data_IF_948699898547
#
_entry.id   IF_948699898547
#
_cell.length_a   1.000
_cell.length_b   1.000
_cell.length_c   1.000
_cell.angle_alpha   90.00
_cell.angle_beta   90.00
_cell.angle_gamma   90.00
#
_symmetry.space_group_name_H-M   'P 1'
#
loop_
_entity.id
_entity.type
_entity.pdbx_description
1 polymer ?
#
# COMPACT_ATOMS: atom_id res chain seq x y z
N UNK A 1 17.20 5.32 36.20
CA UNK A 1 18.29 5.68 35.56
C UNK A 1 18.76 6.78 34.30
N UNK A 2 19.45 7.91 33.99
CA UNK A 2 18.83 8.70 33.78
C UNK A 2 19.52 8.62 31.87
N UNK A 3 18.50 8.78 31.29
CA UNK A 3 18.56 8.83 29.62
C UNK A 3 19.72 9.70 29.38
N UNK A 4 20.87 9.02 28.69
CA UNK A 4 21.85 10.09 28.04
C UNK A 4 21.78 10.20 26.64
N UNK A 5 21.43 11.74 26.60
CA UNK A 5 20.91 12.67 25.23
C UNK A 5 22.33 12.77 24.57
N UNK A 6 22.45 12.12 23.89
CA UNK A 6 23.91 12.17 22.87
C UNK A 6 23.22 13.42 21.85
N UNK A 7 23.67 14.49 22.07
CA UNK A 7 23.50 15.60 21.12
C UNK A 7 24.82 15.36 19.61
N UNK A 8 24.11 14.61 18.91
CA UNK A 8 24.61 14.98 17.70
C UNK A 8 24.71 16.29 16.75
N UNK A 9 25.45 16.68 17.04
CA UNK A 9 26.00 18.71 16.67
C UNK A 9 26.13 18.42 15.08
N UNK A 10 25.29 18.12 14.18
CA UNK A 10 24.66 18.61 12.59
C UNK A 10 25.01 20.24 12.92
N UNK A 11 25.47 21.32 12.09
CA UNK A 11 25.44 22.36 11.55
C UNK A 11 24.17 23.27 10.98
N UNK A 12 23.01 22.19 10.75
CA UNK A 12 21.78 22.51 9.99
C UNK A 12 20.60 22.75 10.60
N UNK A 13 20.10 23.78 10.81
CA UNK A 13 19.01 24.80 11.73
C UNK A 13 17.63 24.22 10.74
N UNK A 14 17.46 22.91 11.00
CA UNK A 14 16.43 22.73 10.07
C UNK A 14 16.06 21.07 10.63
N UNK A 15 16.96 20.59 11.13
CA UNK A 15 16.68 18.61 11.62
C UNK A 15 15.73 18.72 12.26
N UNK A 16 14.37 18.34 11.61
CA UNK A 16 13.38 18.22 12.75
C UNK A 16 13.54 16.36 13.23
N UNK A 17 14.16 16.56 14.39
CA UNK A 17 13.95 15.67 15.48
C UNK A 17 12.36 14.87 15.57
N UNK A 18 12.66 13.31 15.98
CA UNK A 18 11.61 12.55 16.21
C UNK A 18 11.94 11.83 17.24
N UNK A 19 10.91 11.19 18.46
CA UNK A 19 10.56 9.97 19.39
C UNK A 19 10.20 8.78 18.35
N UNK A 20 11.19 7.94 18.86
CA UNK A 20 10.60 6.33 18.34
C UNK A 20 10.82 5.56 18.86
N UNK A 21 9.94 4.72 19.59
CA UNK A 21 9.88 3.76 19.88
C UNK A 21 9.93 2.30 19.35
N UNK A 22 11.59 1.28 19.73
CA UNK A 22 11.31 -0.30 19.08
C UNK A 22 11.10 -1.14 20.22
N UNK A 23 10.34 -1.91 19.72
CA UNK A 23 9.75 -3.38 20.54
C UNK A 23 9.60 -4.33 19.80
N UNK A 24 10.45 -5.09 20.63
CA UNK A 24 10.31 -6.57 20.27
C UNK A 24 9.03 -7.40 20.15
N UNK A 25 9.18 -8.61 19.17
CA UNK A 25 7.76 -8.84 18.36
C UNK A 25 7.70 -10.42 19.15
N UNK A 26 8.70 -11.33 19.65
CA UNK A 26 8.72 -12.48 19.97
C UNK A 26 8.33 -12.83 21.26
N UNK A 27 8.70 -12.02 22.38
CA UNK A 27 8.26 -12.44 23.42
C UNK A 27 7.73 -11.23 24.27
N UNK A 28 6.91 -11.79 25.32
CA UNK A 28 6.11 -10.86 26.32
C UNK A 28 6.11 -10.02 27.19
N UNK A 29 7.51 -9.67 26.89
CA UNK A 29 8.65 -8.80 27.55
C UNK A 29 8.32 -7.46 26.74
N UNK A 30 8.02 -6.32 27.22
CA UNK A 30 7.40 -5.29 26.71
C UNK A 30 9.17 -4.39 26.72
N UNK A 31 10.09 -5.17 25.95
CA UNK A 31 11.12 -3.96 26.07
C UNK A 31 10.97 -3.47 25.33
N UNK A 32 10.82 -2.58 25.54
CA UNK A 32 10.28 -0.90 24.75
C UNK A 32 11.84 -0.36 24.61
N UNK A 33 12.69 -0.08 23.29
CA UNK A 33 13.88 1.05 23.35
C UNK A 33 13.38 2.38 22.90
N UNK A 34 13.47 3.11 23.98
CA UNK A 34 13.41 4.80 23.26
C UNK A 34 14.51 5.36 22.30
N UNK A 35 14.28 5.75 21.07
CA UNK A 35 15.86 6.68 20.13
C UNK A 35 14.58 8.13 19.88
N UNK A 36 15.68 8.94 19.96
CA UNK A 36 15.43 10.32 19.30
C UNK A 36 16.68 10.48 17.89
N UNK A 37 15.99 10.41 16.75
CA UNK A 37 16.56 9.95 15.63
C UNK A 37 15.71 10.91 14.40
N UNK A 38 16.78 12.11 13.64
CA UNK A 38 16.18 12.86 12.74
C UNK A 38 15.40 11.96 11.39
N UNK A 39 14.25 12.62 11.50
CA UNK A 39 13.31 12.00 10.18
C UNK A 39 14.46 11.29 9.06
N UNK A 40 15.25 12.14 8.53
CA UNK A 40 16.32 11.28 7.50
C UNK A 40 17.15 10.43 8.14
N UNK A 41 16.61 9.89 9.57
CA UNK A 41 17.80 8.86 9.94
C UNK A 41 17.67 7.42 9.16
N UNK A 42 18.30 6.37 8.55
CA UNK A 42 17.77 5.32 8.30
C UNK A 42 17.58 4.71 8.97
N UNK A 43 16.87 3.18 8.58
CA UNK A 43 16.71 2.03 9.53
C UNK A 43 17.73 1.19 10.11
N UNK A 44 18.69 1.48 9.13
CA UNK A 44 20.51 0.97 9.65
C UNK A 44 21.16 1.75 10.89
N UNK A 45 20.96 3.22 10.63
CA UNK A 45 21.13 4.05 12.08
C UNK A 45 20.19 3.61 13.25
N UNK A 46 19.36 3.08 12.98
CA UNK A 46 18.44 2.58 14.66
C UNK A 46 19.75 1.43 14.51
N UNK A 47 19.54 0.45 14.00
CA UNK A 47 19.84 -0.83 14.03
C UNK A 47 21.36 -0.20 15.08
N UNK A 48 21.94 0.24 14.31
CA UNK A 48 23.43 0.42 14.47
C UNK A 48 23.38 1.20 16.64
N UNK A 49 22.52 1.68 16.72
CA UNK A 49 22.06 2.60 17.85
C UNK A 49 21.54 1.61 18.85
N UNK A 50 20.80 0.24 18.38
CA UNK A 50 20.18 -0.69 19.17
C UNK A 50 21.25 -1.35 19.90
N UNK A 51 22.18 -1.96 18.49
CA UNK A 51 23.63 -2.56 19.55
C UNK A 51 24.89 -2.03 19.65
N UNK A 52 24.77 -0.88 19.98
CA UNK A 52 25.69 0.24 21.12
C UNK A 52 24.84 0.03 22.28
N UNK A 53 23.46 0.27 22.65
CA UNK A 53 22.61 0.14 23.88
C UNK A 53 23.12 -1.39 24.09
N UNK A 54 22.37 -2.25 23.57
CA UNK A 54 22.39 -4.01 23.87
C UNK A 54 23.96 -4.13 24.78
N UNK A 55 25.01 -3.70 23.54
CA UNK A 55 26.31 -3.57 24.44
C UNK A 55 26.87 -3.26 25.61
N UNK A 56 26.37 -1.81 25.56
CA UNK A 56 26.76 -1.25 27.16
C UNK A 56 25.12 -2.08 28.37
N UNK A 57 24.22 -2.55 27.77
CA UNK A 57 23.22 -3.45 28.69
C UNK A 57 23.31 -4.44 28.82
N UNK A 58 24.62 -4.94 27.94
CA UNK A 58 25.06 -7.00 28.04
C UNK A 58 23.31 -7.30 27.65
N UNK A 59 22.50 -6.91 26.71
CA UNK A 59 21.50 -7.86 26.40
C UNK A 59 21.84 -8.57 25.55
N UNK A 60 20.87 -9.97 25.74
CA UNK A 60 21.09 -11.30 24.82
C UNK A 60 21.21 -10.86 23.36
N UNK A 61 20.04 -10.10 23.03
CA UNK A 61 19.90 -9.97 21.58
C UNK A 61 21.16 -9.19 20.88
N UNK A 62 21.97 -9.17 21.52
CA UNK A 62 23.27 -8.38 21.11
C UNK A 62 24.05 -9.91 20.26
N UNK A 63 24.15 -10.81 20.59
CA UNK A 63 24.10 -12.07 20.23
C UNK A 63 23.82 -12.65 18.30
N UNK A 64 22.50 -12.03 18.30
CA UNK A 64 21.94 -12.22 16.76
C UNK A 64 22.88 -11.49 15.93
N UNK A 65 22.73 -12.31 14.41
CA UNK A 65 23.30 -11.36 13.43
C UNK A 65 22.68 -10.15 12.82
N UNK A 66 23.34 -9.36 12.64
CA UNK A 66 22.36 -7.91 11.89
C UNK A 66 21.21 -8.50 10.78
N UNK A 67 22.01 -9.60 9.84
CA UNK A 67 20.94 -9.88 8.70
C UNK A 67 19.01 -10.39 9.73
N UNK A 68 19.70 -11.22 10.61
CA UNK A 68 18.50 -11.66 11.29
C UNK A 68 17.17 -10.47 11.70
N UNK A 69 18.14 -8.99 11.79
CA UNK A 69 17.28 -8.07 12.38
C UNK A 69 15.91 -6.95 11.05
N UNK A 70 14.64 -7.53 11.60
CA UNK A 70 14.22 -7.10 10.44
C UNK A 70 13.23 -6.51 11.43
N UNK A 71 12.93 -5.04 10.89
CA UNK A 71 12.18 -3.83 11.23
C UNK A 71 10.93 -3.87 10.67
N UNK A 72 9.45 -3.37 11.42
CA UNK A 72 8.72 -3.55 10.60
C UNK A 72 7.92 -2.24 11.36
N UNK A 73 6.85 -2.14 10.33
CA UNK A 73 5.84 -0.33 10.68
C UNK A 73 4.66 -0.58 9.98
N UNK A 74 3.65 -1.00 10.50
CA UNK A 74 2.18 -0.78 10.10
C UNK A 74 2.25 -1.64 8.78
N UNK A 75 2.63 -3.10 9.48
CA UNK A 75 2.39 -4.28 8.01
C UNK A 75 3.35 -3.81 7.23
N UNK A 76 4.44 -3.61 7.02
CA UNK A 76 5.43 -2.79 5.86
C UNK A 76 6.78 -3.65 6.59
N UNK A 77 7.63 -4.32 5.93
CA UNK A 77 9.25 -4.46 6.14
C UNK A 77 9.97 -3.33 6.10
N UNK A 78 10.55 -2.31 6.70
CA UNK A 78 11.71 -1.26 6.55
C UNK A 78 12.77 -1.85 6.42
N UNK A 79 13.19 -1.56 5.15
CA UNK A 79 14.67 -1.97 4.41
C UNK A 79 15.78 -1.01 5.26
N UNK A 80 17.07 -1.60 5.67
CA UNK A 80 17.63 -1.24 6.10
C UNK A 80 18.04 0.30 5.47
N UNK A 81 18.75 0.45 4.45
CA UNK A 81 19.07 1.60 3.33
C UNK A 81 17.77 3.22 3.26
N UNK A 82 16.49 2.49 3.66
CA UNK A 82 15.67 4.08 3.69
C UNK A 82 15.63 4.36 4.76
N UNK A 83 15.46 6.00 4.45
CA UNK A 83 15.07 6.61 5.88
C UNK A 83 13.85 6.39 6.52
N UNK A 84 13.43 6.74 7.61
CA UNK A 84 12.47 6.20 8.33
C UNK A 84 11.36 7.44 7.63
N UNK A 85 11.44 8.67 7.17
CA UNK A 85 9.96 9.21 6.75
C UNK A 85 9.43 9.26 5.87
N UNK A 86 9.87 7.93 4.83
CA UNK A 86 9.41 7.30 3.71
C UNK A 86 8.26 6.53 4.10
N UNK A 87 8.49 6.07 5.39
CA UNK A 87 7.27 5.08 6.37
C UNK A 87 6.16 6.07 6.75
N UNK A 88 6.41 6.91 6.64
CA UNK A 88 5.40 8.12 7.18
C UNK A 88 5.40 8.03 9.28
N UNK A 89 6.35 7.87 9.74
CA UNK A 89 6.42 7.63 10.63
C UNK A 89 6.52 9.05 11.46
N UNK A 90 5.21 9.19 12.51
CA UNK A 90 5.57 10.21 13.48
C UNK A 90 6.19 10.06 15.10
N UNK A 91 6.18 11.57 15.67
CA UNK A 91 6.75 11.40 16.52
C UNK A 91 5.79 10.63 17.76
N UNK A 92 6.74 9.50 18.25
CA UNK A 92 6.26 8.81 19.15
C UNK A 92 5.51 7.58 18.97
N UNK A 93 5.75 7.17 17.62
CA UNK A 93 5.62 6.02 16.66
C UNK A 93 6.33 4.88 17.49
N UNK A 94 5.99 3.43 16.80
CA UNK A 94 6.69 2.44 17.67
C UNK A 94 6.73 1.39 16.41
N UNK A 95 8.09 1.36 16.40
CA UNK A 95 8.57 0.07 15.00
C UNK A 95 8.71 -1.24 15.91
N UNK A 96 8.82 -2.12 15.12
CA UNK A 96 8.50 -3.37 15.57
C UNK A 96 9.97 -3.93 14.71
N UNK A 97 10.59 -4.69 16.11
CA UNK A 97 12.07 -5.52 15.20
C UNK A 97 11.64 -7.03 15.94
N UNK A 98 11.85 -7.95 14.73
CA UNK A 98 11.32 -8.98 15.29
C UNK A 98 13.25 -10.12 14.49
N UNK A 99 13.10 -11.10 15.08
CA UNK A 99 14.33 -12.13 15.06
C UNK A 99 13.59 -13.23 14.54
N UNK A 100 13.73 -13.95 13.16
CA UNK A 100 13.46 -14.81 12.83
C UNK A 100 13.45 -16.36 13.93
N UNK A 101 15.01 -16.45 14.12
CA UNK A 101 15.33 -17.48 14.99
C UNK A 101 14.80 -17.41 16.54
N UNK A 102 14.04 -16.23 16.92
CA UNK A 102 13.46 -16.61 18.30
C UNK A 102 12.03 -16.85 18.38
N UNK A 103 11.69 -17.60 17.21
CA UNK A 103 10.58 -17.76 17.18
C UNK A 103 8.61 -17.26 16.48
N UNK A 104 8.33 -17.89 16.53
CA UNK A 104 6.91 -17.05 16.23
C UNK A 104 6.23 -15.67 16.59
N UNK A 105 5.80 -14.61 15.93
CA UNK A 105 5.59 -13.86 16.36
C UNK A 105 4.28 -13.68 17.39
N UNK A 106 4.73 -12.91 18.45
CA UNK A 106 3.33 -12.82 19.52
C UNK A 106 2.32 -12.03 19.23
N UNK A 107 2.70 -10.26 18.30
CA UNK A 107 2.08 -9.45 18.22
C UNK A 107 1.82 -9.33 16.87
N UNK A 108 0.70 -9.03 16.60
CA UNK A 108 -0.16 -8.54 14.98
C UNK A 108 0.64 -7.27 14.56
N UNK A 109 1.42 -6.73 14.92
CA UNK A 109 1.80 -5.27 15.18
C UNK A 109 3.24 -5.45 14.47
N UNK A 110 4.08 -6.46 14.46
CA UNK A 110 5.28 -6.66 13.76
C UNK A 110 4.94 -8.07 13.23
N UNK A 111 3.61 -7.94 11.60
CA UNK A 111 3.56 -9.26 10.85
C UNK A 111 3.65 -8.29 9.61
N UNK A 112 3.53 -8.69 8.48
CA UNK A 112 3.42 -7.91 7.22
C UNK A 112 2.01 -7.99 7.05
N UNK A 113 2.11 -7.47 5.77
CA UNK A 113 0.34 -7.55 5.11
C UNK A 113 -0.27 -9.07 4.79
N UNK A 114 1.27 -9.57 4.53
CA UNK A 114 0.59 -11.17 4.03
C UNK A 114 1.01 -11.63 5.36
N UNK A 115 1.36 -11.95 5.82
CA UNK A 115 1.45 -12.88 6.83
C UNK A 115 0.28 -12.57 8.39
N UNK A 116 -0.41 -11.48 8.15
CA UNK A 116 -1.58 -10.98 8.57
C UNK A 116 -3.11 -11.30 8.28
N UNK A 117 -2.83 -11.70 6.98
CA UNK A 117 -3.96 -11.82 5.86
C UNK A 117 -3.76 -13.54 6.18
N UNK A 118 -2.69 -14.66 5.84
CA UNK A 118 -2.49 -15.35 6.67
C UNK A 118 -2.92 -16.01 7.57
N UNK A 119 -2.78 -15.13 8.73
CA UNK A 119 -3.04 -15.79 9.74
C UNK A 119 -4.64 -15.48 10.29
N UNK A 120 -5.44 -14.11 9.72
CA UNK A 120 -6.56 -14.06 9.35
C UNK A 120 -7.38 -14.85 8.58
N UNK A 121 -6.88 -15.51 7.71
CA UNK A 121 -8.24 -16.66 6.81
C UNK A 121 -7.73 -18.15 7.67
N UNK A 122 -6.69 -18.01 8.38
CA UNK A 122 -6.53 -19.38 9.07
C UNK A 122 -7.83 -19.59 10.08
N UNK A 123 -8.18 -18.39 10.36
CA UNK A 123 -9.06 -17.99 11.48
C UNK A 123 -10.71 -17.83 10.97
N UNK A 124 -10.36 -17.69 9.36
CA UNK A 124 -12.09 -17.65 8.86
C UNK A 124 -12.39 -16.64 9.05
N UNK A 125 -11.50 -15.55 9.15
CA UNK A 125 -11.99 -13.76 9.71
C UNK A 125 -11.50 -13.04 9.19
N UNK A 126 -11.04 -13.61 7.81
CA UNK A 126 -10.14 -12.24 7.17
C UNK A 126 -11.52 -11.63 6.04
N UNK A 127 -11.21 -10.46 6.18
CA UNK A 127 -12.07 -9.70 5.26
C UNK A 127 -11.13 -8.83 4.49
N UNK A 128 -11.38 -8.44 3.02
CA UNK A 128 -10.79 -8.21 1.59
C UNK A 128 -11.34 -6.37 2.24
N UNK A 129 -10.16 -5.70 1.03
CA UNK A 129 -10.23 -4.13 1.62
C UNK A 129 -10.40 -3.65 2.58
N UNK A 130 -9.12 -4.23 3.84
CA UNK A 130 -9.34 -3.28 4.86
C UNK A 130 -7.61 -3.37 4.74
N UNK A 131 -7.41 -2.31 5.13
CA UNK A 131 -5.95 -1.53 5.38
C UNK A 131 -5.41 -2.55 6.18
N UNK A 132 -3.60 -2.62 5.84
CA UNK A 132 -2.79 -3.24 7.26
C UNK A 132 -3.19 -2.76 8.25
N UNK A 133 -3.09 -1.59 8.78
CA UNK A 133 -3.49 -0.76 10.29
C UNK A 133 -5.13 -2.09 10.81
N UNK A 134 -6.15 -1.33 9.75
CA UNK A 134 -7.37 -2.57 10.20
C UNK A 134 -6.61 -3.90 10.26
N UNK A 135 -5.92 -4.77 9.53
CA UNK A 135 -5.60 -6.35 9.63
C UNK A 135 -5.09 -6.67 11.10
N UNK A 136 -4.10 -5.19 11.07
CA UNK A 136 -3.94 -5.60 12.64
C UNK A 136 -4.32 -5.62 13.70
N UNK A 137 -5.37 -4.38 13.72
CA UNK A 137 -6.15 -4.22 14.65
C UNK A 137 -7.54 -5.40 14.96
N UNK A 138 -7.74 -6.06 13.62
CA UNK A 138 -8.43 -6.78 13.59
C UNK A 138 -8.20 -8.11 13.87
N UNK A 139 -6.92 -8.64 13.57
CA UNK A 139 -6.17 -10.00 14.02
C UNK A 139 -5.65 -10.00 15.80
N UNK A 140 -5.35 -8.25 16.19
CA UNK A 140 -5.01 -8.22 17.42
C UNK A 140 -6.25 -8.47 18.52
N UNK A 141 -6.92 -8.14 17.97
CA UNK A 141 -8.86 -8.36 18.74
C UNK A 141 -9.36 -9.86 18.89
N UNK A 142 -8.88 -10.69 17.42
CA UNK A 142 -9.17 -11.87 17.90
C UNK A 142 -8.41 -12.91 18.77
N UNK A 143 -6.93 -12.09 18.75
CA UNK A 143 -6.39 -12.76 19.62
C UNK A 143 -6.98 -12.88 21.34
N UNK A 144 -6.69 -11.79 21.25
CA UNK A 144 -7.25 -10.96 22.50
C UNK A 144 -8.56 -11.61 23.13
N UNK A 145 -9.70 -11.95 22.05
CA UNK A 145 -10.91 -12.57 21.92
C UNK A 145 -10.52 -14.23 22.84
N UNK A 146 -9.98 -15.28 21.79
CA UNK A 146 -9.03 -15.93 22.51
C UNK A 146 -8.48 -16.33 23.11
N UNK A 147 -7.92 -15.30 24.15
CA UNK A 147 -7.14 -15.88 24.83
C UNK A 147 -7.69 -15.35 26.31
N UNK A 148 -9.10 -14.76 26.24
CA UNK A 148 -10.04 -14.54 27.03
C UNK A 148 -10.79 -15.90 27.26
N UNK A 149 -11.54 -16.05 25.78
CA UNK A 149 -12.04 -17.49 25.90
C UNK A 149 -11.34 -18.90 26.56
N UNK A 150 -10.11 -18.89 26.08
CA UNK A 150 -9.34 -19.73 26.58
C UNK A 150 -9.37 -19.90 28.40
N UNK A 151 -8.96 -18.40 28.99
CA UNK A 151 -9.29 -18.08 30.13
C UNK A 151 -10.32 -18.63 31.00
N UNK A 152 -11.42 -18.26 30.13
CA UNK A 152 -13.01 -18.56 30.81
C UNK A 152 -13.51 -20.08 30.70
N UNK A 153 -12.80 -20.73 30.17
CA UNK A 153 -12.73 -22.18 29.86
C UNK A 153 -11.70 -22.66 30.86
N UNK A 154 -10.63 -22.73 30.78
CA UNK A 154 -10.09 -22.85 32.40
C UNK A 154 -10.66 -22.79 33.47
N UNK A 155 -10.89 -21.53 34.21
CA UNK A 155 -11.94 -21.00 34.87
C UNK A 155 -13.32 -21.90 35.33
N UNK A 156 -13.64 -22.17 33.90
CA UNK A 156 -15.01 -22.88 33.77
C UNK A 156 -14.95 -24.14 34.91
N UNK A 157 -13.84 -25.10 33.87
CA UNK A 157 -13.40 -26.07 34.30
C UNK A 157 -13.17 -26.10 35.57
N UNK A 158 -12.45 -25.29 36.57
CA UNK A 158 -11.46 -24.92 37.53
C UNK A 158 -13.17 -24.85 38.72
N UNK A 159 -14.40 -24.61 38.33
CA UNK A 159 -15.39 -23.71 38.89
C UNK A 159 -15.31 -22.48 39.90
N UNK A 160 -14.21 -21.75 39.22
CA UNK A 160 -13.96 -20.18 39.64
C UNK A 160 -15.25 -19.23 39.26
N UNK A 161 -15.74 -19.10 40.05
CA UNK A 161 -17.03 -18.38 40.17
C UNK A 161 -17.46 -16.72 39.86
N UNK A 162 -16.12 -16.81 40.52
CA UNK A 162 -15.64 -14.64 40.42
C UNK A 162 -15.02 -14.59 39.05
N UNK A 163 -13.50 -15.53 39.16
CA UNK A 163 -13.14 -15.40 37.78
C UNK A 163 -13.96 -15.49 36.25
N UNK A 164 -14.86 -16.56 36.45
CA UNK A 164 -16.07 -16.59 35.49
C UNK A 164 -16.81 -15.31 34.93
N UNK A 165 -17.49 -14.80 36.25
CA UNK A 165 -17.93 -13.70 35.83
C UNK A 165 -17.19 -12.54 35.62
N UNK A 166 -15.65 -12.16 36.16
CA UNK A 166 -14.80 -11.12 35.56
C UNK A 166 -14.12 -11.41 34.50
N UNK A 167 -13.90 -12.80 33.61
CA UNK A 167 -13.80 -12.60 32.32
C UNK A 167 -15.16 -12.43 31.71
N UNK A 168 -15.74 -12.96 31.82
CA UNK A 168 -17.69 -12.20 30.73
C UNK A 168 -17.72 -10.97 30.87
N UNK A 169 -17.64 -10.32 31.87
CA UNK A 169 -17.56 -8.99 32.16
C UNK A 169 -16.37 -8.42 31.17
N UNK A 170 -15.09 -8.49 30.88
CA UNK A 170 -13.90 -7.99 30.10
C UNK A 170 -14.36 -8.48 28.51
N UNK A 171 -15.02 -10.00 27.98
CA UNK A 171 -15.99 -10.02 26.85
C UNK A 171 -16.56 -9.15 26.57
N UNK A 172 -17.80 -8.55 27.67
CA UNK A 172 -18.73 -7.85 27.00
C UNK A 172 -18.43 -6.34 26.56
N UNK A 173 -16.65 -5.97 27.12
CA UNK A 173 -16.40 -4.57 26.88
C UNK A 173 -15.71 -4.84 25.44
N UNK A 174 -14.83 -5.63 25.31
CA UNK A 174 -14.32 -6.19 23.89
C UNK A 174 -15.63 -6.24 22.94
N UNK A 175 -16.90 -6.33 22.89
CA UNK A 175 -17.69 -6.53 22.39
C UNK A 175 -18.67 -5.05 21.79
N UNK A 176 -18.44 -4.20 23.07
CA UNK A 176 -18.59 -2.94 22.53
C UNK A 176 -18.11 -1.86 22.24
N UNK A 177 -16.30 -2.31 22.58
CA UNK A 177 -15.59 -1.63 21.61
C UNK A 177 -15.17 -1.62 20.62
N UNK A 178 -16.00 -2.98 20.00
CA UNK A 178 -16.01 -3.06 18.50
C UNK A 178 -16.88 -2.18 18.05
N UNK A 179 -17.83 -2.12 18.44
CA UNK A 179 -18.84 -1.49 17.36
C UNK A 179 -18.19 0.01 17.41
N UNK A 180 -17.71 0.74 18.56
CA UNK A 180 -16.92 2.07 18.73
C UNK A 180 -15.65 2.38 17.60
N UNK A 181 -14.75 1.45 17.48
CA UNK A 181 -13.82 1.49 17.41
C UNK A 181 -14.06 1.58 15.25
N UNK A 182 -14.56 0.87 14.71
CA UNK A 182 -14.85 0.58 13.72
C UNK A 182 -15.06 1.99 12.75
N UNK A 183 -15.51 2.96 13.41
CA UNK A 183 -15.84 4.22 12.72
C UNK A 183 -14.55 4.98 13.02
N UNK A 184 -13.63 5.12 14.02
CA UNK A 184 -12.38 5.43 14.32
C UNK A 184 -11.38 5.38 13.41
N UNK A 185 -11.59 4.31 12.69
CA UNK A 185 -10.35 4.07 11.43
C UNK A 185 -10.50 4.26 10.17
N UNK A 186 -10.95 5.63 10.26
CA UNK A 186 -10.76 6.13 8.68
C UNK A 186 -9.33 6.21 8.13
N UNK A 187 -8.83 6.41 7.58
CA UNK A 187 -7.64 7.11 7.22
C UNK A 187 -7.32 7.94 7.31
N UNK A 188 -6.27 8.19 8.21
CA UNK A 188 -5.88 9.60 8.53
C UNK A 188 -5.62 10.19 7.33
N UNK A 189 -5.63 11.18 6.61
CA UNK A 189 -5.22 11.69 5.85
C UNK A 189 -3.53 11.85 5.87
N UNK A 190 -2.56 11.09 5.98
CA UNK A 190 -1.05 11.29 6.20
C UNK A 190 -0.81 12.15 5.54
N UNK A 191 -0.06 13.52 6.14
CA UNK A 191 -0.01 14.20 5.25
C UNK A 191 1.58 14.08 5.08
N UNK A 192 2.02 14.12 3.42
CA UNK A 192 3.44 13.71 2.87
C UNK A 192 4.43 14.37 3.16
N UNK A 193 5.35 13.65 4.13
CA UNK A 193 6.83 13.96 4.47
C UNK A 193 7.32 14.80 3.93
N UNK A 194 7.78 16.02 3.95
CA UNK A 194 8.42 16.92 3.50
C UNK A 194 9.39 16.59 2.56
N UNK A 195 10.08 15.41 3.10
CA UNK A 195 11.70 15.23 2.26
C UNK A 195 11.28 14.06 0.91
N UNK A 196 9.87 13.62 0.88
CA UNK A 196 9.28 12.87 -0.28
C UNK A 196 9.16 13.99 -1.33
N UNK A 197 9.99 13.96 -2.08
CA UNK A 197 9.74 15.05 -3.47
C UNK A 197 9.01 13.81 -3.98
N UNK A 198 8.07 14.46 -4.85
CA UNK A 198 6.92 14.27 -5.90
C UNK A 198 6.79 15.30 -6.70
N UNK A 199 6.31 14.71 -7.79
CA UNK A 199 5.73 15.87 -9.26
C UNK A 199 4.51 16.61 -8.31
N UNK A 200 3.58 15.95 -8.12
CA UNK A 200 2.28 15.97 -7.97
C UNK A 200 2.26 16.15 -6.51
N UNK A 201 1.81 17.47 -5.67
CA UNK A 201 0.96 17.74 -4.43
C UNK A 201 -0.05 16.51 -4.00
N UNK A 202 0.21 16.07 -2.94
CA UNK A 202 -0.98 15.92 -2.10
C UNK A 202 -2.48 15.84 -2.72
N UNK A 203 -2.93 15.35 -3.12
CA UNK A 203 -4.33 15.79 -3.95
C UNK A 203 -5.06 14.78 -3.98
N UNK A 204 -6.72 14.89 -3.83
CA UNK A 204 -7.70 13.61 -3.60
C UNK A 204 -7.17 12.67 -4.89
N UNK A 205 -6.75 13.16 -6.13
CA UNK A 205 -7.15 13.08 -7.47
C UNK A 205 -6.47 11.48 -7.22
N UNK A 206 -6.70 10.07 -7.98
CA UNK A 206 -6.14 8.95 -8.02
C UNK A 206 -5.21 9.18 -9.36
N UNK A 207 -4.03 8.51 -9.17
CA UNK A 207 -2.83 7.88 -10.14
C UNK A 207 -3.22 6.53 -11.02
N UNK A 208 -3.19 6.55 -11.96
CA UNK A 208 -3.50 5.23 -12.66
C UNK A 208 -1.85 4.74 -13.19
N UNK A 209 -1.25 3.62 -12.68
CA UNK A 209 -0.40 2.90 -13.24
C UNK A 209 -0.45 2.02 -14.30
N UNK A 210 -0.15 1.87 -15.67
CA UNK A 210 -0.19 1.37 -16.90
C UNK A 210 0.36 0.07 -17.14
N UNK A 211 1.75 -0.02 -16.67
CA UNK A 211 3.13 -0.88 -17.20
C UNK A 211 3.50 -1.92 -15.18
N UNK A 212 3.19 -2.72 -15.12
CA UNK A 212 3.91 -3.46 -14.07
C UNK A 212 5.02 -3.39 -13.76
N UNK A 213 6.13 -3.68 -15.00
CA UNK A 213 7.38 -3.72 -14.71
C UNK A 213 8.24 -2.43 -14.39
N UNK A 214 7.38 -0.93 -15.07
CA UNK A 214 8.02 0.10 -14.37
C UNK A 214 7.17 0.54 -13.09
N UNK A 215 6.07 -0.42 -12.09
CA UNK A 215 5.66 0.01 -11.41
C UNK A 215 6.61 -1.07 -10.39
N UNK A 216 6.95 -1.61 -10.47
CA UNK A 216 8.10 -3.10 -9.67
C UNK A 216 9.34 -2.21 -9.42
N UNK A 217 9.88 -1.52 -10.50
CA UNK A 217 11.08 -1.06 -10.20
C UNK A 217 11.05 0.36 -9.61
N UNK A 218 9.57 0.89 -9.48
CA UNK A 218 9.61 2.43 -8.60
C UNK A 218 8.96 2.09 -7.32
N UNK A 219 7.70 1.24 -6.97
CA UNK A 219 6.62 1.33 -6.18
C UNK A 219 7.30 1.77 -4.50
N UNK A 220 8.29 1.07 -4.38
CA UNK A 220 8.53 1.92 -3.30
C UNK A 220 8.96 3.55 -2.87
N UNK A 221 9.45 3.81 -4.32
CA UNK A 221 9.85 5.48 -4.06
C UNK A 221 8.43 6.12 -4.45
N UNK A 222 6.96 5.51 -4.30
CA UNK A 222 5.79 6.05 -4.89
C UNK A 222 5.24 6.55 -3.16
N UNK A 223 5.14 7.68 -2.79
CA UNK A 223 4.83 7.98 -1.73
C UNK A 223 3.19 7.27 -1.55
N UNK A 224 3.12 7.10 -0.18
CA UNK A 224 1.82 6.31 -0.23
C UNK A 224 0.55 6.87 -0.04
N UNK A 225 0.27 8.10 0.01
CA UNK A 225 -0.83 8.69 -0.49
C UNK A 225 -1.43 8.59 -1.81
N UNK A 226 0.06 8.38 -2.95
CA UNK A 226 -0.61 7.86 -4.02
C UNK A 226 -0.87 6.57 -4.39
N UNK A 227 0.35 5.92 -3.87
CA UNK A 227 0.46 3.86 -4.15
C UNK A 227 -1.07 3.61 -3.56
N UNK A 228 -1.52 4.29 -2.69
CA UNK A 228 -2.49 3.46 -1.93
C UNK A 228 -4.07 4.14 -2.32
N UNK A 229 -4.25 4.84 -2.85
CA UNK A 229 -5.86 5.20 -4.02
C UNK A 229 -5.34 4.79 -4.92
N UNK A 230 -4.13 4.68 -5.76
CA UNK A 230 -3.87 4.70 -7.21
C UNK A 230 -4.78 3.10 -7.49
N UNK A 231 -4.88 3.82 -8.89
CA UNK A 231 -5.81 2.30 -9.76
C UNK A 231 -4.64 1.64 -11.24
N UNK A 232 -4.41 0.30 -10.92
CA UNK A 232 -3.64 -0.18 -11.90
C UNK A 232 -4.49 -0.82 -13.18
N UNK A 233 -4.23 -0.69 -14.24
CA UNK A 233 -4.98 -1.05 -15.18
C UNK A 233 -3.56 -1.34 -15.89
N UNK A 234 -3.53 -3.19 -16.39
CA UNK A 234 -1.83 -3.78 -17.01
C UNK A 234 -2.73 -4.49 -18.11
N UNK A 235 -1.90 -3.94 -19.36
CA UNK A 235 -2.09 -5.03 -20.86
C UNK A 235 -1.39 -6.10 -20.16
N UNK A 236 -1.62 -7.29 -19.47
CA UNK A 236 -1.03 -8.02 -19.22
C UNK A 236 -1.73 -9.47 -18.55
N UNK A 237 -1.98 -10.58 -18.60
CA UNK A 237 -3.19 -11.69 -18.15
C UNK A 237 -2.12 -11.80 -16.76
N UNK A 238 -3.15 -12.09 -15.84
CA UNK A 238 -2.98 -11.82 -14.45
C UNK A 238 -1.99 -13.36 -14.12
N UNK A 239 -1.71 -14.42 -15.02
CA UNK A 239 -1.48 -15.61 -14.39
C UNK A 239 0.07 -15.70 -14.75
N UNK A 240 0.56 -14.31 -15.84
CA UNK A 240 2.12 -14.41 -16.08
C UNK A 240 2.44 -13.81 -15.15
N UNK A 241 1.97 -13.33 -14.35
CA UNK A 241 2.55 -12.45 -12.91
C UNK A 241 3.16 -12.96 -12.24
N UNK A 242 1.34 -13.80 -11.22
CA UNK A 242 1.24 -15.01 -10.42
C UNK A 242 1.64 -16.40 -10.75
N UNK A 243 1.67 -17.09 -12.20
CA UNK A 243 1.88 -18.46 -12.01
C UNK A 243 3.79 -18.71 -11.95
N UNK A 244 3.63 -20.05 -11.37
CA UNK A 244 5.20 -20.96 -11.32
C UNK A 244 5.94 -20.95 -12.79
N UNK A 245 6.77 -20.31 -13.02
CA UNK A 245 7.47 -20.53 -13.80
C UNK A 245 7.83 -21.42 -14.90
N UNK A 246 7.68 -22.88 -14.76
CA UNK A 246 8.17 -23.65 -15.44
C UNK A 246 6.35 -24.14 -16.08
N UNK A 247 5.01 -23.52 -15.75
CA UNK A 247 3.98 -23.76 -16.57
C UNK A 247 4.13 -22.77 -17.83
N UNK A 248 5.16 -21.77 -17.95
CA UNK A 248 4.58 -20.63 -18.73
C UNK A 248 5.40 -20.60 -20.29
N UNK A 249 6.36 -21.28 -19.77
CA UNK A 249 7.53 -21.76 -21.01
C UNK A 249 6.77 -22.04 -22.28
N UNK A 250 5.86 -22.76 -22.09
CA UNK A 250 4.94 -23.29 -22.92
C UNK A 250 3.77 -22.42 -23.78
N UNK A 251 3.46 -20.99 -23.11
CA UNK A 251 2.78 -19.64 -23.81
C UNK A 251 3.43 -19.19 -24.48
N UNK A 252 3.35 -18.13 -25.65
CA UNK A 252 3.75 -17.06 -25.85
C UNK A 252 3.86 -16.06 -24.75
N UNK A 253 5.18 -16.05 -24.17
CA UNK A 253 5.04 -15.48 -22.81
C UNK A 253 6.73 -14.48 -22.81
N UNK A 254 6.06 -13.31 -22.09
CA UNK A 254 6.72 -12.06 -21.68
C UNK A 254 8.12 -12.41 -20.92
N UNK A 255 8.91 -13.03 -20.43
CA UNK A 255 10.40 -12.49 -19.77
C UNK A 255 10.14 -11.21 -18.76
N UNK A 256 9.76 -10.76 -19.05
CA UNK A 256 9.51 -9.07 -18.71
C UNK A 256 8.10 -9.27 -16.85
N UNK A 257 7.66 -10.08 -16.76
CA UNK A 257 6.79 -10.74 -16.09
C UNK A 257 7.22 -11.47 -14.79
N UNK A 258 8.54 -11.58 -15.20
CA UNK A 258 9.41 -13.02 -14.29
C UNK A 258 9.54 -12.21 -13.05
N UNK A 259 10.00 -13.21 -12.05
CA UNK A 259 10.67 -13.07 -10.34
C UNK A 259 10.30 -11.78 -10.15
N UNK A 260 9.21 -11.07 -9.59
CA UNK A 260 8.89 -10.25 -9.13
C UNK A 260 8.85 -10.72 -7.46
N UNK A 261 9.55 -9.58 -6.82
CA UNK A 261 9.82 -9.92 -5.29
C UNK A 261 8.26 -10.27 -4.25
N UNK A 262 8.31 -11.34 -3.54
CA UNK A 262 6.95 -10.88 -2.65
C UNK A 262 5.91 -10.13 -1.88
N UNK A 263 6.75 -9.24 -2.10
CA UNK A 263 5.83 -8.10 -1.20
C UNK A 263 5.62 -7.12 -2.43
N UNK A 264 5.94 -7.31 -3.60
CA UNK A 264 5.42 -6.72 -4.73
C UNK A 264 4.40 -7.58 -4.88
N UNK A 265 4.57 -8.78 -5.42
CA UNK A 265 2.91 -9.58 -5.41
C UNK A 265 1.94 -9.64 -4.18
N UNK A 266 2.13 -9.92 -3.03
CA UNK A 266 0.94 -9.37 -2.15
C UNK A 266 0.68 -8.40 -1.82
N UNK A 267 1.34 -6.70 -2.57
CA UNK A 267 0.84 -5.68 -2.56
C UNK A 267 -0.13 -5.81 -4.34
N UNK A 268 -0.15 -6.18 -5.33
CA UNK A 268 -0.84 -6.16 -6.22
C UNK A 268 -2.28 -7.38 -6.00
N UNK A 269 -2.04 -8.31 -5.27
CA UNK A 269 -3.04 -9.25 -4.76
C UNK A 269 -3.80 -8.68 -3.89
N UNK A 270 -3.64 -7.35 -2.90
CA UNK A 270 -4.10 -6.74 -2.07
C UNK A 270 -5.01 -5.78 -2.45
N UNK A 271 -4.15 -4.71 -3.65
CA UNK A 271 -4.81 -3.99 -4.68
C UNK A 271 -6.06 -4.94 -5.53
N UNK A 272 -5.88 -5.89 -6.04
CA UNK A 272 -6.61 -6.71 -6.40
C UNK A 272 -8.33 -7.33 -5.99
N UNK A 273 -8.15 -6.99 -4.46
CA UNK A 273 -8.80 -7.88 -3.77
C UNK A 273 -9.80 -6.45 -3.41
N UNK A 274 -9.02 -5.65 -3.37
CA UNK A 274 -9.40 -3.56 -2.97
C UNK A 274 -10.31 -3.39 -4.58
N UNK A 275 -10.58 -4.02 -5.42
CA UNK A 275 -11.21 -4.17 -6.77
C UNK A 275 -10.77 -2.84 -7.57
N UNK A 276 -9.30 -2.31 -7.12
CA UNK A 276 -7.84 -1.14 -7.91
C UNK A 276 -7.20 -2.02 -9.26
N UNK A 277 -7.36 -2.93 -9.68
CA UNK A 277 -6.57 -3.91 -10.47
C UNK A 277 -7.34 -4.16 -11.75
N UNK A 278 -7.13 -3.77 -12.66
CA UNK A 278 -7.64 -4.41 -13.82
C UNK A 278 -6.95 -5.21 -15.15
N UNK A 279 -7.13 -6.15 -15.39
CA UNK A 279 -5.71 -6.93 -16.17
C UNK A 279 -6.91 -7.51 -17.58
N UNK A 280 -6.18 -6.46 -18.53
CA UNK A 280 -7.02 -6.41 -19.96
C UNK A 280 -6.92 -7.99 -20.66
N UNK A 281 -5.97 -8.49 -20.24
CA UNK A 281 -6.11 -10.22 -20.63
C UNK A 281 -6.48 -11.42 -19.83
N UNK A 282 -7.11 -11.97 -20.44
CA UNK A 282 -7.25 -12.64 -21.35
C UNK A 282 -8.39 -12.19 -22.56
N UNK A 283 -9.17 -11.39 -21.72
CA UNK A 283 -10.67 -11.06 -22.34
C UNK A 283 -10.10 -9.80 -23.81
N UNK A 284 -9.14 -9.13 -23.70
CA UNK A 284 -9.04 -8.51 -24.26
C UNK A 284 -10.38 -7.22 -24.58
N UNK A 285 -10.99 -7.15 -23.95
CA UNK A 285 -12.60 -5.83 -23.73
C UNK A 285 -12.28 -4.83 -23.44
N UNK A 286 -12.46 -3.26 -23.82
CA UNK A 286 -12.27 -2.26 -23.99
C UNK A 286 -13.76 -1.70 -22.99
N UNK A 287 -14.71 -2.49 -23.38
CA UNK A 287 -16.05 -2.33 -22.42
C UNK A 287 -16.09 -3.08 -21.16
N UNK A 288 -15.16 -4.25 -20.75
CA UNK A 288 -14.87 -4.66 -19.57
C UNK A 288 -14.13 -3.05 -18.79
N UNK A 289 -12.99 -3.06 -18.99
CA UNK A 289 -12.29 -1.58 -18.99
C UNK A 289 -13.25 -0.19 -18.30
N UNK A 290 -13.66 -0.10 -19.48
CA UNK A 290 -14.59 0.79 -19.11
C UNK A 290 -15.97 0.91 -17.96
N UNK A 291 -16.25 -0.16 -17.57
CA UNK A 291 -17.31 -1.14 -17.07
C UNK A 291 -16.38 -0.90 -15.05
N UNK A 292 -15.46 -1.44 -15.19
CA UNK A 292 -14.37 -1.64 -14.25
C UNK A 292 -14.19 -0.40 -13.92
N UNK A 293 -14.28 0.82 -14.68
CA UNK A 293 -13.83 2.52 -14.16
C UNK A 293 -15.03 2.87 -13.29
N UNK A 294 -16.49 2.82 -14.38
CA UNK A 294 -17.92 2.99 -13.26
C UNK A 294 -18.06 2.35 -11.89
N UNK A 295 -17.05 0.90 -11.58
CA UNK A 295 -17.69 0.85 -10.34
C UNK A 295 -16.86 1.59 -9.49
N UNK A 296 -15.83 2.00 -9.94
CA UNK A 296 -15.03 3.10 -8.36
C UNK A 296 -15.27 4.30 -8.64
N UNK A 297 -15.72 4.69 -7.02
CA UNK A 297 -15.94 6.09 -6.80
C UNK A 297 -14.99 7.00 -7.02
N UNK A 298 -15.20 8.27 -7.48
CA UNK A 298 -14.12 9.29 -7.66
C UNK A 298 -13.76 10.13 -6.23
N UNK A 299 -12.83 10.14 -5.79
CA UNK A 299 -12.78 10.99 -4.11
C UNK A 299 -13.02 12.29 -4.44
N UNK A 300 -12.86 13.02 -5.84
CA UNK A 300 -13.16 14.52 -5.80
C UNK A 300 -14.59 14.63 -6.23
N UNK A 301 -15.23 13.93 -7.13
CA UNK A 301 -16.61 14.41 -7.38
C UNK A 301 -17.82 13.90 -6.51
N UNK A 302 -17.30 12.66 -5.99
CA UNK A 302 -17.94 11.84 -5.04
C UNK A 302 -19.01 10.90 -5.74
N UNK A 303 -18.73 11.17 -7.07
CA UNK A 303 -19.33 10.11 -8.02
C UNK A 303 -18.91 9.03 -8.98
N UNK A 304 -19.49 8.22 -9.17
CA UNK A 304 -18.49 7.16 -10.22
C UNK A 304 -17.86 7.56 -11.53
N UNK A 305 -16.47 7.45 -11.69
CA UNK A 305 -16.23 7.72 -12.99
C UNK A 305 -16.76 7.13 -13.85
N UNK A 306 -16.54 7.98 -15.40
CA UNK A 306 -17.61 7.93 -16.17
C UNK A 306 -16.84 6.88 -17.34
N UNK A 307 -18.15 6.12 -18.12
CA UNK A 307 -17.30 5.56 -19.01
C UNK A 307 -16.44 5.95 -20.19
N UNK A 308 -15.72 4.99 -21.26
CA UNK A 308 -15.05 5.83 -21.80
C UNK A 308 -15.75 5.90 -23.57
N UNK A 309 -15.45 6.55 -23.59
CA UNK A 309 -15.46 6.66 -24.93
C UNK A 309 -15.44 5.41 -26.25
N UNK A 310 -16.11 4.85 -26.29
CA UNK A 310 -15.94 3.30 -27.13
C UNK A 310 -15.91 3.74 -28.67
N UNK A 311 -17.13 4.67 -28.98
CA UNK A 311 -17.84 4.81 -30.60
C UNK A 311 -16.25 5.13 -31.46
N UNK A 312 -15.79 4.33 -32.26
CA UNK A 312 -14.90 5.13 -32.98
C UNK A 312 -15.45 6.13 -33.86
N UNK A 313 -16.66 6.20 -34.44
CA UNK A 313 -17.06 7.51 -35.15
C UNK A 313 -17.43 8.59 -34.27
N UNK A 314 -17.33 8.57 -33.27
CA UNK A 314 -17.39 9.80 -32.08
C UNK A 314 -15.64 10.42 -32.17
N UNK A 315 -14.62 9.25 -31.76
CA UNK A 315 -13.04 10.40 -32.16
C UNK A 315 -12.84 10.52 -33.40
N UNK A 316 -13.41 9.61 -34.63
CA UNK A 316 -13.07 10.54 -35.99
C UNK A 316 -13.80 11.79 -36.00
N UNK A 317 -15.02 11.70 -35.61
CA UNK A 317 -15.53 13.67 -35.26
C UNK A 317 -14.95 14.74 -34.67
N UNK A 318 -13.76 14.17 -34.26
CA UNK A 318 -12.86 14.95 -33.84
C UNK A 318 -11.86 15.12 -34.27
N UNK A 319 -11.43 14.37 -34.96
CA UNK A 319 -10.25 14.32 -36.23
C UNK A 319 -10.96 15.04 -37.54
N UNK A 320 -9.79 16.20 -37.28
CA UNK A 320 -10.03 16.67 -39.06
C UNK A 320 -9.61 18.17 -38.72
N UNK A 321 -9.31 19.32 -40.08
CA UNK A 321 -8.48 20.44 -40.57
C UNK A 321 -8.48 21.28 -39.47
N UNK A 322 -10.17 21.54 -38.60
CA UNK A 322 -10.12 22.37 -37.39
C UNK A 322 -10.16 21.68 -36.06
N UNK A 323 -9.93 20.49 -36.01
CA UNK A 323 -9.93 19.75 -34.86
C UNK A 323 -8.55 19.16 -34.23
N UNK A 324 -8.21 17.93 -33.08
CA UNK A 324 -7.64 17.49 -32.77
C UNK A 324 -6.42 17.09 -33.27
N UNK A 325 -6.19 17.16 -34.83
CA UNK A 325 -5.21 16.28 -36.04
C UNK A 325 -5.12 17.97 -36.73
N UNK A 326 -5.27 19.14 -36.68
CA UNK A 326 -5.18 19.85 -37.48
C UNK A 326 -4.17 20.97 -37.51
N UNK A 327 -3.62 21.33 -38.10
CA UNK A 327 -2.30 22.42 -38.05
C UNK A 327 -3.19 23.82 -37.93
N UNK A 328 -2.27 24.40 -36.42
CA UNK A 328 -2.56 25.90 -36.23
C UNK A 328 -2.86 27.23 -37.19
N UNK A 329 -4.36 27.45 -37.82
CA UNK A 329 -4.35 28.37 -38.21
C UNK A 329 -3.36 29.86 -38.67
N UNK A 330 -3.18 30.08 -39.79
CA UNK A 330 -2.24 31.52 -40.11
C UNK A 330 -2.69 32.51 -39.44
N UNK A 331 -4.16 32.17 -38.96
CA UNK A 331 -5.19 33.27 -38.45
C UNK A 331 -4.95 33.26 -37.18
N UNK A 332 -4.19 32.51 -36.60
CA UNK A 332 -4.17 32.69 -34.80
C UNK A 332 -5.42 32.42 -33.91
N UNK A 333 -6.62 31.73 -34.78
CA UNK A 333 -7.47 31.62 -33.98
C UNK A 333 -7.10 29.54 -33.30
N UNK A 334 -7.58 29.76 -32.27
CA UNK A 334 -7.40 28.44 -31.61
C UNK A 334 -8.56 27.44 -31.68
N UNK A 335 -8.48 26.11 -31.54
CA UNK A 335 -8.91 25.02 -31.22
C UNK A 335 -10.36 24.91 -30.34
N UNK A 336 -11.47 24.89 -31.15
CA UNK A 336 -12.49 24.96 -30.50
C UNK A 336 -13.12 23.65 -29.51
N UNK A 337 -12.49 22.96 -29.98
CA UNK A 337 -12.80 21.29 -29.06
C UNK A 337 -12.74 21.53 -27.73
N UNK A 338 -13.31 21.31 -26.71
CA UNK A 338 -13.44 21.15 -25.14
C UNK A 338 -12.59 20.06 -24.80
N UNK A 339 -12.27 19.01 -25.55
CA UNK A 339 -11.51 17.80 -25.60
C UNK A 339 -9.94 18.37 -26.23
N UNK A 340 -8.59 18.40 -26.01
CA UNK A 340 -7.57 18.91 -25.99
C UNK A 340 -6.91 17.54 -25.71
N UNK A 341 -6.05 17.19 -27.24
CA UNK A 341 -5.04 16.18 -26.34
C UNK A 341 -4.03 16.11 -25.64
N UNK A 342 -4.02 15.43 -25.14
CA UNK A 342 -2.51 15.58 -23.88
C UNK A 342 -1.72 14.24 -23.87
N UNK A 343 -2.06 13.23 -24.63
CA UNK A 343 -1.03 12.00 -24.56
C UNK A 343 -0.68 11.42 -26.04
N UNK A 344 -1.89 11.60 -26.96
CA UNK A 344 -1.55 11.70 -28.54
C UNK A 344 -2.07 12.80 -29.14
N UNK A 345 -1.68 13.42 -30.10
CA UNK A 345 -2.46 14.03 -31.24
C UNK A 345 -2.89 13.54 -32.48
N UNK A 346 -2.84 11.66 -32.54
CA UNK A 346 -3.26 11.07 -33.25
C UNK A 346 -4.64 10.65 -32.79
N UNK A 347 -5.75 10.94 -33.42
CA UNK A 347 -7.13 10.29 -33.64
C UNK A 347 -7.00 9.12 -33.89
N UNK A 348 -6.58 9.16 -35.30
CA UNK A 348 -6.38 7.60 -35.99
C UNK A 348 -6.11 6.20 -34.88
N UNK A 349 -4.95 6.62 -34.06
CA UNK A 349 -4.28 5.70 -33.56
C UNK A 349 -4.71 5.14 -32.41
N UNK A 350 -6.73 6.28 -31.76
CA UNK A 350 -7.44 5.79 -30.79
C UNK A 350 -8.27 5.03 -31.36
N UNK A 351 -8.50 5.14 -32.88
CA UNK A 351 -9.30 4.67 -33.63
C UNK A 351 -8.85 2.81 -33.85
N UNK A 352 -7.73 2.85 -33.98
CA UNK A 352 -7.20 1.67 -34.53
C UNK A 352 -7.32 0.70 -33.55
N UNK A 353 -6.76 1.79 -32.01
CA UNK A 353 -6.43 0.70 -30.99
C UNK A 353 -8.46 -0.18 -30.57
N UNK A 354 -9.04 0.63 -30.51
CA UNK A 354 -10.32 0.48 -30.27
C UNK A 354 -11.14 -0.80 -31.65
N UNK A 355 -10.62 -0.85 -32.92
CA UNK A 355 -10.67 -1.31 -33.60
C UNK A 355 -10.31 -3.16 -33.40
N UNK A 356 -8.57 -3.28 -33.34
CA UNK A 356 -7.67 -4.12 -32.86
C UNK A 356 -7.98 -4.20 -31.39
N UNK A 357 -8.88 -4.07 -30.75
CA UNK A 357 -8.94 -4.36 -28.67
C UNK A 357 -7.50 -4.39 -28.20
N UNK A 358 -6.63 -3.51 -28.78
CA UNK A 358 -5.25 -3.71 -28.47
C UNK A 358 -5.27 -3.12 -26.99
N UNK A 359 -4.41 -3.02 -26.50
CA UNK A 359 -3.75 -2.31 -25.08
C UNK A 359 -2.78 -1.58 -25.57
N UNK A 360 -2.61 -0.77 -26.49
CA UNK A 360 -2.02 0.57 -26.62
C UNK A 360 -1.79 1.27 -25.74
N UNK A 361 -1.09 1.23 -24.70
CA UNK A 361 -1.08 2.45 -23.66
C UNK A 361 -1.33 4.08 -23.68
N UNK A 362 -0.77 4.59 -24.79
CA UNK A 362 -0.70 5.60 -25.20
C UNK A 362 -2.06 6.42 -24.97
N UNK A 363 -2.99 5.08 -26.23
CA UNK A 363 -4.05 5.59 -26.57
C UNK A 363 -5.34 5.61 -25.43
N UNK A 364 -5.41 4.51 -24.50
CA UNK A 364 -5.81 4.27 -23.33
C UNK A 364 -5.50 5.07 -22.31
N UNK A 365 -4.29 5.86 -22.42
CA UNK A 365 -4.27 6.86 -21.43
C UNK A 365 -5.00 8.47 -22.03
N UNK A 366 -4.72 8.27 -23.31
CA UNK A 366 -5.72 9.62 -23.57
C UNK A 366 -6.84 9.24 -23.57
N UNK A 367 -7.91 8.42 -24.27
CA UNK A 367 -9.08 7.44 -23.62
C UNK A 367 -9.85 7.82 -22.20
N UNK A 368 -9.03 7.36 -21.46
CA UNK A 368 -9.60 7.56 -19.96
C UNK A 368 -9.31 9.04 -19.63
N UNK A 369 -8.15 9.65 -19.78
CA UNK A 369 -8.09 11.44 -19.08
C UNK A 369 -9.25 12.17 -20.19
N UNK A 370 -9.63 12.25 -21.23
CA UNK A 370 -10.64 12.39 -21.74
C UNK A 370 -12.29 12.04 -21.08
N UNK A 371 -12.36 10.89 -21.10
CA UNK A 371 -13.10 10.67 -19.88
C UNK A 371 -13.44 11.07 -18.60
N UNK A 372 -12.38 11.11 -18.36
CA UNK A 372 -12.58 11.15 -16.57
C UNK A 372 -11.01 12.08 -16.29
N UNK A 373 -11.27 13.35 -16.84
CA UNK A 373 -10.13 14.17 -15.90
C UNK A 373 -9.54 14.14 -14.75
N UNK A 374 -10.37 14.13 -13.73
CA UNK A 374 -9.49 14.08 -12.39
C UNK A 374 -8.55 13.08 -12.15
N UNK A 375 -8.67 11.86 -13.52
CA UNK A 375 -7.36 11.24 -13.15
C UNK A 375 -6.29 11.55 -13.42
N UNK A 376 -4.98 10.82 -12.67
CA UNK A 376 -3.74 11.29 -13.26
C UNK A 376 -3.54 10.09 -13.43
N UNK A 377 -2.22 10.56 -14.50
CA UNK A 377 -1.91 9.29 -15.56
C UNK A 377 -0.11 9.39 -15.31
#
# INVERSE_FOLDING_TARGET
MPAKQIKVISKDASLVYMTVYVSMCQQNKSDKFTTKVTRLATVEAIQRFLMEQWQITKNPLMNYPLSDHIFSFNGRIMRHEANLDIYYLNDNDTIYIRFPSLGPLTTPWGMTSSELREALQARNVYRPNLLPEQLMYQLHRHLQKESRLERLQRATKRGLVDEVHQITQELRVLEKDEAAQLEIISPRQLARPKSISWPIPPCPNRTIFHSISELELKYEKIPRDVLEPAIFIFGANREWVFAKHNKLQKASFDYKYMAYEKDFLDMLVFKEEASLVFWFEPERSLDALSSFLCQIRDPVTSQHYRPLLLEAPRWLSLGGHNGWEGKTRRDGRRVLSKMKPIYTTSVQRIVTNLQSNSFDIIAIQEMIKQANPTLLI
#
